data_IF_025301350006
#
_entry.id   IF_025301350006
#
_cell.length_a   1.000
_cell.length_b   1.000
_cell.length_c   1.000
_cell.angle_alpha   90.00
_cell.angle_beta   90.00
_cell.angle_gamma   90.00
#
_symmetry.space_group_name_H-M   'P 1'
#
loop_
_entity.id
_entity.type
_entity.pdbx_description
1 polymer ?
#
# COMPACT_ATOMS: atom_id res chain seq x y z
N UNK A 1 -14.17 -13.13 22.56
CA UNK A 1 -14.94 -12.75 21.74
C UNK A 1 -14.39 -11.38 20.87
N UNK A 2 -14.23 -9.94 21.41
CA UNK A 2 -14.05 -9.01 20.76
C UNK A 2 -13.02 -8.80 20.22
N UNK A 3 -11.85 -9.64 20.36
CA UNK A 3 -10.52 -9.41 20.28
C UNK A 3 -10.08 -10.66 19.15
N UNK A 4 -11.27 -11.59 18.75
CA UNK A 4 -11.05 -12.21 17.68
C UNK A 4 -12.15 -11.41 16.96
N UNK A 5 -13.34 -10.87 16.67
CA UNK A 5 -14.06 -9.84 15.89
C UNK A 5 -13.15 -9.16 15.52
N UNK A 6 -12.32 -8.09 16.03
CA UNK A 6 -10.98 -7.23 15.90
C UNK A 6 -10.28 -7.81 14.54
N UNK A 7 -9.77 -8.83 15.09
CA UNK A 7 -8.44 -9.30 14.60
C UNK A 7 -9.36 -10.32 13.56
N UNK A 8 -10.45 -10.63 12.99
CA UNK A 8 -11.11 -11.19 11.84
C UNK A 8 -11.57 -10.19 11.05
N UNK A 9 -11.91 -8.61 11.56
CA UNK A 9 -12.22 -7.42 10.69
C UNK A 9 -10.88 -6.96 10.33
N UNK A 10 -9.89 -6.89 11.02
CA UNK A 10 -8.41 -6.59 10.39
C UNK A 10 -7.99 -7.34 9.41
N UNK A 11 -8.17 -8.76 9.25
CA UNK A 11 -7.95 -9.66 8.21
C UNK A 11 -8.97 -9.59 7.18
N UNK A 12 -10.03 -9.24 7.56
CA UNK A 12 -10.91 -8.61 6.47
C UNK A 12 -10.81 -7.76 5.33
N UNK A 13 -10.61 -6.23 6.16
CA UNK A 13 -10.19 -4.87 5.51
C UNK A 13 -8.75 -4.42 4.90
N UNK A 14 -7.83 -5.86 5.36
CA UNK A 14 -6.22 -5.87 5.51
C UNK A 14 -5.82 -6.98 4.52
N UNK A 15 -6.81 -7.79 4.44
CA UNK A 15 -6.20 -9.47 3.55
C UNK A 15 -5.27 -9.01 3.07
N UNK A 16 -4.23 -10.65 2.60
CA UNK A 16 -3.17 -10.36 2.02
C UNK A 16 -3.02 -10.04 0.98
N UNK A 17 -2.86 -8.90 0.52
CA UNK A 17 -2.67 -8.62 -0.91
C UNK A 17 -1.59 -8.72 -1.42
N UNK A 18 -1.96 -9.70 -2.76
CA UNK A 18 -0.35 -10.44 -3.26
C UNK A 18 0.51 -9.26 -3.51
N UNK A 19 0.67 -7.94 -3.55
CA UNK A 19 1.51 -7.17 -3.64
C UNK A 19 2.39 -6.88 -2.33
N UNK A 20 2.20 -7.45 -1.35
CA UNK A 20 2.58 -6.70 -0.18
C UNK A 20 3.96 -7.20 0.17
N UNK A 21 4.45 -8.42 -0.73
CA UNK A 21 5.82 -8.76 -1.28
C UNK A 21 6.67 -8.46 -1.03
N UNK A 22 6.61 -7.32 -1.86
CA UNK A 22 7.92 -6.31 -2.43
C UNK A 22 8.48 -5.13 -1.72
N UNK A 23 7.31 -4.20 -1.16
CA UNK A 23 7.52 -3.20 -0.89
C UNK A 23 7.69 -2.58 0.96
N UNK A 24 8.00 -3.96 1.66
CA UNK A 24 8.05 -3.64 2.85
C UNK A 24 6.77 -3.42 3.58
N UNK A 25 5.79 -3.43 3.08
CA UNK A 25 4.07 -3.10 3.59
C UNK A 25 3.90 -4.29 4.32
N UNK A 26 4.61 -5.44 4.00
CA UNK A 26 4.26 -6.75 4.80
C UNK A 26 4.75 -6.62 6.32
N UNK A 27 6.37 -5.89 6.62
CA UNK A 27 6.75 -5.84 7.72
C UNK A 27 5.75 -4.36 8.74
N UNK A 28 5.53 -3.38 8.00
CA UNK A 28 4.36 -2.87 9.04
C UNK A 28 3.29 -3.58 9.40
N UNK A 29 2.54 -4.04 8.00
CA UNK A 29 1.21 -5.06 8.46
C UNK A 29 1.74 -5.82 9.59
N UNK A 30 3.08 -6.72 9.65
CA UNK A 30 3.13 -7.55 10.89
C UNK A 30 3.37 -6.51 12.06
N UNK A 31 3.84 -5.61 11.86
CA UNK A 31 3.98 -4.85 13.10
C UNK A 31 2.87 -4.23 13.56
N UNK A 32 1.98 -3.98 13.26
CA UNK A 32 0.61 -3.44 13.99
C UNK A 32 -0.46 -4.55 14.29
N UNK A 33 -0.21 -5.60 12.95
CA UNK A 33 -0.98 -7.08 13.92
C UNK A 33 -0.69 -7.25 15.10
N UNK A 34 0.89 -7.72 15.17
CA UNK A 34 1.65 -7.98 16.25
C UNK A 34 1.48 -7.06 17.99
N UNK A 35 1.23 -5.63 17.45
CA UNK A 35 0.95 -4.79 18.71
C UNK A 35 -0.42 -4.94 18.80
N UNK A 36 -1.50 -5.13 17.79
CA UNK A 36 -2.48 -4.71 18.40
C UNK A 36 -3.30 -6.35 18.75
N UNK A 37 -2.42 -7.29 18.35
CA UNK A 37 -3.00 -8.95 18.97
C UNK A 37 -2.19 -9.17 20.49
N UNK A 38 -0.81 -8.87 20.39
CA UNK A 38 -0.19 -9.42 21.80
C UNK A 38 -0.58 -7.89 22.69
N UNK A 39 0.13 -6.78 22.34
CA UNK A 39 0.26 -5.47 23.00
C UNK A 39 -1.12 -5.49 23.61
N UNK A 40 -2.06 -5.19 22.92
CA UNK A 40 -3.38 -5.00 23.57
C UNK A 40 -4.18 -5.73 24.19
N UNK A 41 -4.03 -7.11 24.41
CA UNK A 41 -4.40 -7.94 25.16
C UNK A 41 -3.58 -8.08 26.11
N UNK A 42 -2.28 -7.99 26.12
CA UNK A 42 -1.23 -8.24 27.34
C UNK A 42 -1.69 -6.77 28.16
N UNK A 43 -1.86 -5.74 27.58
CA UNK A 43 -1.70 -4.62 28.46
C UNK A 43 -2.97 -4.08 29.10
N UNK A 44 -4.41 -5.15 28.44
CA UNK A 44 -5.41 -5.51 29.47
C UNK A 44 -5.59 -5.99 30.49
N UNK A 45 -4.79 -7.33 29.99
CA UNK A 45 -4.67 -7.95 31.20
C UNK A 45 -3.73 -8.17 32.85
N UNK A 46 -2.84 -6.91 32.20
CA UNK A 46 -2.04 -6.44 32.98
C UNK A 46 -2.08 -5.60 34.01
N UNK A 47 -3.69 -5.06 33.46
CA UNK A 47 -4.36 -3.62 34.13
C UNK A 47 -5.19 -3.93 34.73
N UNK A 48 -5.95 -5.26 34.29
CA UNK A 48 -7.08 -5.28 34.79
C UNK A 48 -7.05 -6.29 36.39
N UNK A 49 -6.93 -5.52 37.29
CA UNK A 49 -6.91 -6.03 38.30
C UNK A 49 -8.19 -5.80 39.00
N UNK A 50 -9.12 -7.07 38.83
CA UNK A 50 -10.24 -7.17 39.94
C UNK A 50 -9.99 -6.71 41.31
N UNK A 51 -11.14 -5.88 41.52
CA UNK A 51 -11.33 -5.31 43.10
C UNK A 51 -10.31 -3.58 42.67
N UNK A 52 -9.51 -3.11 42.00
CA UNK A 52 -8.94 -1.21 42.07
C UNK A 52 -10.15 -0.80 41.98
N UNK A 53 -10.17 0.76 42.32
CA UNK A 53 -10.80 1.72 42.47
C UNK A 53 -10.30 2.31 41.25
N UNK A 54 -10.57 2.78 39.91
CA UNK A 54 -9.88 3.34 39.25
C UNK A 54 -9.75 2.61 37.95
N UNK A 55 -9.45 1.37 37.74
CA UNK A 55 -9.21 0.23 36.48
C UNK A 55 -9.91 0.54 35.50
N UNK A 56 -11.25 1.56 35.19
CA UNK A 56 -12.07 2.16 34.22
C UNK A 56 -11.00 3.47 33.35
N UNK A 57 -10.09 3.63 34.29
CA UNK A 57 -9.44 5.03 33.95
C UNK A 57 -8.15 4.47 33.36
N UNK A 58 -7.65 3.42 34.12
CA UNK A 58 -6.62 3.15 33.43
C UNK A 58 -7.03 2.56 31.90
N UNK A 59 -7.88 1.76 31.84
CA UNK A 59 -8.35 0.87 30.85
C UNK A 59 -8.80 1.75 29.74
N UNK A 60 -9.18 3.02 30.01
CA UNK A 60 -9.98 4.11 29.47
C UNK A 60 -8.30 4.58 28.56
N UNK A 61 -7.47 4.95 29.17
CA UNK A 61 -5.92 5.27 28.88
C UNK A 61 -5.41 4.40 27.79
N UNK A 62 -5.58 3.43 28.15
CA UNK A 62 -4.81 2.37 27.30
C UNK A 62 -5.63 2.12 25.59
N UNK A 63 -7.13 2.04 26.20
CA UNK A 63 -8.16 1.97 24.88
C UNK A 63 -7.64 3.32 23.53
N UNK A 64 -7.36 4.43 23.92
CA UNK A 64 -7.01 5.44 23.85
C UNK A 64 -5.75 5.64 22.76
N UNK A 65 -5.07 5.06 23.53
CA UNK A 65 -3.17 4.85 23.09
C UNK A 65 -3.12 3.79 21.82
N UNK A 66 -4.24 2.34 22.16
CA UNK A 66 -4.51 1.50 20.94
C UNK A 66 -5.15 2.02 19.97
N UNK A 67 -5.92 2.64 20.06
CA UNK A 67 -7.32 3.44 18.78
C UNK A 67 -6.03 4.78 18.34
N UNK A 68 -5.44 5.38 18.85
CA UNK A 68 -4.03 6.28 17.89
C UNK A 68 -3.37 5.33 17.14
N UNK A 69 -2.74 4.32 18.10
CA UNK A 69 -1.40 3.44 17.53
C UNK A 69 -2.55 2.53 15.84
N UNK A 70 -3.75 2.18 16.11
CA UNK A 70 -4.14 1.88 14.88
C UNK A 70 -4.48 2.93 13.94
N UNK A 71 -4.80 4.16 14.25
CA UNK A 71 -4.63 5.12 13.37
C UNK A 71 -3.80 5.38 12.64
N UNK A 72 -2.71 5.53 13.40
CA UNK A 72 -1.71 5.66 12.84
C UNK A 72 -0.97 4.13 11.95
N UNK A 73 -1.40 3.28 12.26
CA UNK A 73 -0.64 1.88 11.42
C UNK A 73 -1.70 2.03 9.97
N UNK A 74 -3.36 1.95 10.03
CA UNK A 74 -4.06 2.24 9.12
C UNK A 74 -3.36 3.60 8.27
N UNK A 75 -3.07 4.24 8.87
CA UNK A 75 -2.50 5.46 8.17
C UNK A 75 -1.24 5.12 7.43
N UNK A 76 -0.52 4.65 7.55
CA UNK A 76 0.71 3.83 6.87
C UNK A 76 0.64 3.25 5.91
N UNK A 77 -0.48 1.97 6.31
CA UNK A 77 -0.61 0.86 5.61
C UNK A 77 -1.24 1.75 3.67
N UNK A 78 -1.94 2.96 4.59
CA UNK A 78 -2.36 4.37 3.07
C UNK A 78 -1.55 4.27 2.13
N UNK A 79 -0.01 5.07 2.81
CA UNK A 79 1.06 5.52 2.18
C UNK A 79 1.53 4.51 1.44
N UNK A 80 1.61 3.11 2.02
CA UNK A 80 2.25 2.05 1.09
C UNK A 80 1.64 1.23 0.10
N UNK A 81 0.50 1.70 -0.16
CA UNK A 81 -0.43 0.63 -1.07
C UNK A 81 0.04 1.17 -2.21
N UNK A 82 0.41 0.67 -3.19
CA UNK A 82 0.96 0.64 -4.41
C UNK A 82 -0.14 1.55 -5.48
N UNK A 83 0.44 2.75 -6.05
CA UNK A 83 -0.85 3.57 -6.76
C UNK A 83 -1.19 2.83 -8.42
N UNK A 84 0.04 2.21 -8.59
CA UNK A 84 -0.11 1.70 -10.24
C UNK A 84 0.84 0.37 -10.41
N UNK A 85 0.56 -0.61 -11.06
CA UNK A 85 1.26 -1.93 -11.67
C UNK A 85 1.39 -1.42 -13.03
N UNK A 86 2.91 -1.31 -13.13
CA UNK A 86 3.53 -0.77 -14.25
C UNK A 86 4.21 -1.91 -14.90
N UNK A 87 3.31 -2.53 -16.37
CA UNK A 87 4.51 -3.30 -16.63
C UNK A 87 5.82 -2.25 -18.10
N UNK A 88 7.09 -3.22 -17.68
CA UNK A 88 7.96 -2.57 -18.59
C UNK A 88 9.08 -3.50 -18.64
N UNK A 89 9.85 -3.77 -19.78
CA UNK A 89 10.62 -4.71 -20.04
C UNK A 89 10.51 -6.10 -19.83
N UNK A 90 9.43 -6.17 -19.89
CA UNK A 90 9.07 -7.73 -19.81
C UNK A 90 8.81 -7.98 -18.00
N UNK A 91 9.29 -6.99 -17.54
CA UNK A 91 8.56 -7.31 -15.68
C UNK A 91 7.67 -6.48 -15.02
N UNK A 92 6.92 -6.46 -14.25
CA UNK A 92 6.14 -5.42 -13.63
C UNK A 92 6.89 -5.06 -12.39
N UNK A 93 6.36 -3.50 -11.95
CA UNK A 93 6.86 -2.83 -10.86
C UNK A 93 5.70 -2.45 -10.26
N UNK A 94 5.30 -2.38 -9.16
CA UNK A 94 4.00 -2.05 -8.25
C UNK A 94 5.10 -0.62 -7.72
N UNK A 95 3.89 0.35 -7.78
CA UNK A 95 5.09 2.19 -8.15
C UNK A 95 4.01 2.54 -7.18
N UNK A 96 4.60 3.60 -6.27
CA UNK A 96 3.51 4.53 -5.52
C UNK A 96 3.45 5.84 -5.93
N UNK A 97 2.72 6.26 -5.70
CA UNK A 97 1.69 7.90 -6.04
C UNK A 97 3.70 8.73 -5.49
N UNK A 98 4.02 9.03 -4.49
CA UNK A 98 5.32 9.89 -4.11
C UNK A 98 6.23 9.77 -5.49
N UNK A 99 6.33 7.99 -5.52
CA UNK A 99 7.63 8.15 -6.55
C UNK A 99 7.20 8.46 -7.80
N UNK A 100 5.99 8.35 -8.07
CA UNK A 100 5.74 8.79 -9.57
C UNK A 100 5.41 10.46 -10.04
N UNK A 101 5.03 10.45 -8.92
CA UNK A 101 4.26 12.67 -8.80
C UNK A 101 5.38 13.34 -9.44
N UNK A 102 6.64 13.26 -8.79
CA UNK A 102 7.56 14.56 -8.99
C UNK A 102 7.95 14.20 -10.17
N UNK A 103 8.19 12.87 -11.36
CA UNK A 103 8.92 12.85 -12.56
C UNK A 103 7.49 12.83 -13.49
N UNK A 104 6.13 13.26 -13.21
CA UNK A 104 5.47 13.36 -14.00
C UNK A 104 4.88 15.01 -13.67
N UNK A 105 5.01 15.36 -15.45
CA UNK A 105 4.21 16.85 -15.61
C UNK A 105 2.92 16.63 -15.83
N UNK A 106 1.95 15.76 -16.24
CA UNK A 106 0.58 15.95 -16.11
C UNK A 106 0.11 15.05 -15.51
N UNK A 107 0.23 15.66 -14.16
CA UNK A 107 -0.47 15.09 -12.70
C UNK A 107 -2.17 15.14 -12.85
N UNK A 108 -2.92 15.59 -13.88
CA UNK A 108 -4.29 15.63 -13.92
C UNK A 108 -4.67 14.12 -14.84
N UNK A 109 -3.94 13.58 -15.83
CA UNK A 109 -3.81 12.57 -16.38
C UNK A 109 -3.71 11.42 -15.86
N UNK A 110 -2.74 11.51 -14.37
CA UNK A 110 -1.92 10.53 -13.49
C UNK A 110 -3.00 10.28 -12.75
N UNK A 111 -3.84 11.36 -12.20
CA UNK A 111 -5.01 11.70 -11.06
C UNK A 111 -6.34 10.85 -12.22
N UNK A 112 -6.21 10.90 -13.22
CA UNK A 112 -7.66 10.24 -13.28
C UNK A 112 -7.65 9.06 -13.82
N UNK A 113 -6.08 8.35 -14.39
CA UNK A 113 -5.54 7.27 -14.27
C UNK A 113 -6.24 6.41 -12.54
N UNK A 114 -5.86 7.22 -11.66
CA UNK A 114 -5.98 6.67 -10.39
C UNK A 114 -7.22 6.43 -9.74
N UNK A 115 -7.26 4.86 -9.69
CA UNK A 115 -8.22 4.55 -8.92
C UNK A 115 -8.86 4.98 -7.27
N UNK A 116 -9.65 5.74 -6.68
CA UNK A 116 -9.42 5.70 -5.28
C UNK A 116 -9.17 4.76 -4.35
N UNK A 117 -9.80 3.51 -5.37
CA UNK A 117 -9.72 2.03 -3.82
C UNK A 117 -9.00 1.14 -4.58
N UNK A 118 -8.06 1.17 -5.12
CA UNK A 118 -7.70 0.09 -6.44
C UNK A 118 -6.32 0.40 -6.69
N UNK A 119 -5.97 -0.62 -7.37
CA UNK A 119 -4.32 -0.36 -8.11
C UNK A 119 -4.71 -0.24 -9.95
N UNK A 120 -4.08 0.36 -10.07
CA UNK A 120 -4.43 0.64 -11.86
C UNK A 120 -3.71 0.19 -12.12
N UNK A 121 -3.51 -0.69 -13.42
CA UNK A 121 -2.42 -1.52 -14.32
C UNK A 121 -2.49 -0.29 -14.97
N UNK A 122 -1.25 0.05 -15.68
CA UNK A 122 -0.28 0.42 -16.26
C UNK A 122 0.76 -0.02 -16.85
N UNK A 123 0.52 0.52 -18.24
CA UNK A 123 2.26 -0.36 -18.90
C UNK A 123 3.10 1.55 -19.82
N UNK A 124 4.08 0.94 -19.79
CA UNK A 124 5.12 1.47 -20.56
C UNK A 124 5.65 1.14 -21.56
N UNK A 125 5.01 1.36 -22.95
CA UNK A 125 5.80 0.76 -24.08
C UNK A 125 7.27 2.16 -24.38
N UNK A 126 8.35 1.41 -24.53
CA UNK A 126 9.38 2.35 -24.73
C UNK A 126 9.46 2.42 -26.21
N UNK A 127 9.74 3.43 -26.82
CA UNK A 127 9.81 3.98 -28.28
C UNK A 127 10.88 2.72 -28.53
N UNK A 128 9.99 2.48 -29.93
CA UNK A 128 11.24 1.35 -31.02
C UNK A 128 12.47 2.33 -31.11
N UNK A 129 12.81 3.57 -31.42
CA UNK A 129 14.19 4.42 -31.55
C UNK A 129 15.71 4.38 -30.31
N UNK A 130 16.58 4.17 -30.90
CA UNK A 130 17.21 3.81 -29.70
C UNK A 130 17.76 5.13 -29.35
N UNK A 131 18.11 5.92 -29.72
CA UNK A 131 18.12 7.53 -29.08
C UNK A 131 17.14 7.80 -27.86
N UNK A 132 16.09 8.18 -28.10
CA UNK A 132 15.09 7.86 -27.07
C UNK A 132 14.94 7.15 -26.02
N UNK A 133 14.81 6.20 -26.68
CA UNK A 133 15.54 5.10 -24.94
C UNK A 133 16.23 4.69 -24.42
N UNK A 134 17.27 5.63 -24.82
CA UNK A 134 18.16 5.70 -24.10
C UNK A 134 18.46 7.60 -23.24
N UNK A 135 17.71 8.66 -23.69
CA UNK A 135 17.16 9.30 -23.53
C UNK A 135 16.33 9.32 -22.26
N UNK A 136 15.16 8.65 -22.33
CA UNK A 136 14.19 8.13 -20.85
C UNK A 136 14.61 7.40 -19.92
N UNK A 137 16.46 6.48 -20.31
CA UNK A 137 16.72 6.01 -19.22
C UNK A 137 17.68 6.72 -18.82
N UNK A 138 17.92 7.55 -19.28
CA UNK A 138 19.01 8.54 -18.62
C UNK A 138 18.80 9.50 -17.56
N UNK A 139 16.99 9.30 -17.63
CA UNK A 139 16.30 10.44 -16.04
C UNK A 139 16.00 9.46 -15.54
N UNK A 140 14.69 9.27 -14.55
CA UNK A 140 14.78 8.91 -13.58
C UNK A 140 14.06 7.01 -14.16
N UNK A 141 14.34 6.61 -13.72
CA UNK A 141 14.11 4.85 -14.07
C UNK A 141 12.18 4.58 -14.85
N UNK A 142 12.37 3.81 -15.71
CA UNK A 142 11.44 3.81 -16.34
C UNK A 142 9.81 3.86 -15.72
N UNK A 143 9.89 2.91 -15.07
CA UNK A 143 8.51 2.15 -13.65
C UNK A 143 8.20 3.89 -13.09
N UNK A 144 9.18 4.99 -13.00
CA UNK A 144 8.63 5.94 -12.11
C UNK A 144 8.51 7.27 -12.80
N UNK A 145 8.64 7.02 -14.51
CA UNK A 145 8.05 8.23 -15.11
C UNK A 145 6.76 8.64 -16.18
N UNK A 146 5.56 8.93 -14.81
CA UNK A 146 4.34 8.69 -14.41
C UNK A 146 3.79 9.46 -16.64
N UNK A 147 4.64 10.08 -17.06
CA UNK A 147 4.40 10.92 -18.39
C UNK A 147 4.47 9.05 -19.53
N UNK A 148 4.67 8.45 -19.47
CA UNK A 148 5.15 6.99 -20.11
C UNK A 148 4.17 6.36 -19.93
N UNK A 149 3.35 5.94 -19.01
CA UNK A 149 2.11 5.92 -18.71
C UNK A 149 1.00 6.08 -19.97
N UNK A 150 0.27 3.87 -19.71
CA UNK A 150 -0.47 4.02 -20.92
C UNK A 150 -1.52 2.79 -20.55
N UNK A 151 -3.47 3.40 -20.28
CA UNK A 151 -4.05 2.32 -19.89
C UNK A 151 -3.68 1.33 -20.29
N UNK A 152 -4.11 0.03 -20.31
CA UNK A 152 -3.84 -1.51 -20.68
C UNK A 152 -5.20 -1.93 -21.81
N UNK A 153 -5.17 -1.33 -22.89
CA UNK A 153 -6.51 -1.60 -23.45
C UNK A 153 -6.30 -3.34 -24.02
N UNK A 154 -7.63 -3.96 -23.99
CA UNK A 154 -7.54 -5.61 -24.41
C UNK A 154 -6.71 -5.95 -25.73
N UNK A 155 -6.58 -5.06 -26.59
CA UNK A 155 -5.82 -5.63 -27.51
C UNK A 155 -4.15 -5.25 -27.26
N UNK A 156 -3.59 -4.62 -26.60
CA UNK A 156 -2.14 -4.66 -25.83
C UNK A 156 -2.03 -5.67 -25.42
N UNK A 157 -2.98 -5.99 -23.97
CA UNK A 157 -2.58 -7.22 -22.89
C UNK A 157 -2.70 -8.51 -24.07
N UNK A 158 -3.48 -8.46 -25.42
CA UNK A 158 -2.70 -9.17 -26.43
C UNK A 158 -1.48 -9.82 -27.12
N UNK A 159 -1.12 -8.53 -27.23
CA UNK A 159 0.59 -8.23 -27.82
C UNK A 159 1.51 -8.66 -26.60
N UNK A 160 1.16 -8.49 -25.43
CA UNK A 160 2.24 -8.83 -24.10
C UNK A 160 2.06 -10.67 -24.53
N UNK A 161 1.02 -11.10 -24.28
CA UNK A 161 0.81 -12.20 -24.11
C UNK A 161 1.29 -12.91 -25.85
N UNK A 162 1.30 -12.55 -26.33
CA UNK A 162 1.57 -13.08 -27.66
C UNK A 162 3.29 -13.04 -28.58
N UNK A 163 3.62 -12.41 -27.19
CA UNK A 163 5.20 -12.33 -27.72
C UNK A 163 6.35 -13.33 -26.16
#
# INVERSE_FOLDING_TARGET
MLVVTLVLAVCLVWGPSPYLEHDGARDILHIVIFVDVVLGPLLTLVLFRRGKRGVGRDVGIVATIQLVAFVYGAGLIMQYRPAFLVYSDDSFFAVRWPEVAPNTKDHERLDEMRVSTGLTMVMVELPTNLDERKRIRSGAAVPFQGDLYQTVTPERWAKILAK
#
